data_IF_973694914618
#
_entry.id   IF_973694914618
#
_cell.length_a   1.000
_cell.length_b   1.000
_cell.length_c   1.000
_cell.angle_alpha   90.00
_cell.angle_beta   90.00
_cell.angle_gamma   90.00
#
_symmetry.space_group_name_H-M   'P 1'
#
loop_
_entity.id
_entity.type
_entity.pdbx_description
1 polymer ?
#
# COMPACT_ATOMS: atom_id res chain seq x y z
N UNK A 1 -43.51 0.90 -3.31
CA UNK A 1 -42.99 0.08 -1.91
C UNK A 1 -41.66 -0.59 -2.82
N UNK A 2 -40.56 0.53 -2.82
CA UNK A 2 -39.38 0.15 -3.46
C UNK A 2 -38.39 -0.81 -2.16
N UNK A 3 -38.02 -2.07 -2.51
CA UNK A 3 -37.33 -2.65 -1.48
C UNK A 3 -36.18 -2.16 -1.47
N UNK A 4 -35.33 -1.84 -0.15
CA UNK A 4 -33.94 -1.33 0.21
C UNK A 4 -32.82 -2.18 -0.03
N UNK A 5 -31.84 -2.20 -0.74
CA UNK A 5 -30.93 -3.14 -1.42
C UNK A 5 -29.60 -2.86 -0.59
N UNK A 6 -29.81 -3.83 0.33
CA UNK A 6 -29.29 -4.16 1.21
C UNK A 6 -28.51 -4.63 0.81
N UNK A 7 -26.64 -4.44 1.11
CA UNK A 7 -25.35 -5.13 0.90
C UNK A 7 -25.85 -6.09 -0.40
N UNK A 8 -25.28 -6.31 -1.22
CA UNK A 8 -24.78 -7.20 -2.35
C UNK A 8 -24.53 -8.06 -1.37
N UNK A 9 -24.98 -9.20 -1.32
CA UNK A 9 -24.39 -10.27 -0.94
C UNK A 9 -23.07 -10.64 -2.44
N UNK A 10 -22.01 -10.49 -2.22
CA UNK A 10 -21.59 -11.34 -3.31
C UNK A 10 -21.23 -12.44 -2.50
N UNK A 11 -22.11 -13.80 -3.42
CA UNK A 11 -21.39 -15.14 -2.47
C UNK A 11 -20.77 -15.29 -2.21
N UNK A 12 -19.43 -14.70 -3.17
CA UNK A 12 -17.84 -15.16 -2.89
C UNK A 12 -17.15 -15.06 -1.81
N UNK A 13 -17.97 -14.13 -0.63
CA UNK A 13 -16.97 -13.93 0.76
C UNK A 13 -17.79 -14.07 2.13
N UNK A 14 -17.80 -15.12 2.51
CA UNK A 14 -18.42 -15.13 4.02
C UNK A 14 -17.04 -15.33 4.53
N UNK A 15 -16.72 -14.47 4.98
CA UNK A 15 -15.37 -14.83 5.87
C UNK A 15 -15.79 -13.94 7.13
N UNK A 16 -14.80 -14.07 7.96
CA UNK A 16 -14.81 -13.64 9.63
C UNK A 16 -14.00 -12.58 9.27
N UNK A 17 -14.27 -11.86 10.42
CA UNK A 17 -13.22 -10.60 10.58
C UNK A 17 -11.95 -10.41 10.47
N UNK A 18 -11.68 -11.81 11.41
CA UNK A 18 -10.00 -12.29 11.91
C UNK A 18 -9.57 -12.98 10.57
N UNK A 19 -10.54 -13.64 10.02
CA UNK A 19 -9.87 -13.92 8.71
C UNK A 19 -9.63 -13.54 7.53
N UNK A 20 -10.54 -12.01 7.30
CA UNK A 20 -10.18 -10.87 6.99
C UNK A 20 -9.13 -10.48 6.64
N UNK A 21 -8.43 -9.89 8.06
CA UNK A 21 -7.51 -9.46 8.64
C UNK A 21 -6.63 -9.96 8.04
N UNK A 22 -6.52 -11.20 8.29
CA UNK A 22 -5.47 -12.36 7.71
C UNK A 22 -5.16 -12.33 6.40
N UNK A 23 -6.41 -12.18 5.51
CA UNK A 23 -6.32 -12.48 4.21
C UNK A 23 -5.33 -10.41 3.48
N UNK A 24 -6.13 -9.95 3.85
CA UNK A 24 -4.92 -8.47 3.97
C UNK A 24 -4.21 -8.48 4.45
N UNK A 25 -3.06 -9.14 5.43
CA UNK A 25 -2.03 -8.89 6.01
C UNK A 25 -1.06 -9.77 4.91
N UNK A 26 -1.49 -11.11 4.28
CA UNK A 26 -0.93 -11.82 3.04
C UNK A 26 -0.86 -10.85 1.84
N UNK A 27 -1.85 -10.33 1.72
CA UNK A 27 -2.01 -9.65 0.07
C UNK A 27 -1.16 -8.29 0.54
N UNK A 28 -1.02 -7.65 1.88
CA UNK A 28 0.56 -6.84 1.94
C UNK A 28 1.47 -7.21 1.74
N UNK A 29 2.04 -8.89 1.88
CA UNK A 29 3.25 -9.60 1.44
C UNK A 29 3.65 -9.46 0.36
N UNK A 30 2.07 -9.83 -0.62
CA UNK A 30 2.13 -9.99 -1.89
C UNK A 30 2.79 -8.13 -2.84
N UNK A 31 1.92 -7.46 -2.20
CA UNK A 31 2.08 -5.96 -2.86
C UNK A 31 3.44 -5.33 -2.38
N UNK A 32 4.03 -5.43 -0.83
CA UNK A 32 5.54 -5.10 -0.88
C UNK A 32 6.46 -5.29 -1.76
N UNK A 33 7.00 -7.00 -2.03
CA UNK A 33 8.07 -7.00 -2.79
C UNK A 33 7.58 -6.63 -4.20
N UNK A 34 6.39 -6.65 -4.69
CA UNK A 34 6.22 -6.42 -5.93
C UNK A 34 6.48 -4.96 -6.63
N UNK A 35 5.90 -4.22 -5.94
CA UNK A 35 5.93 -2.83 -5.91
C UNK A 35 7.87 -2.39 -5.51
N UNK A 36 8.43 -2.74 -4.62
CA UNK A 36 9.85 -2.48 -4.45
C UNK A 36 10.90 -3.23 -5.77
N UNK A 37 10.14 -4.71 -6.63
CA UNK A 37 10.70 -4.58 -7.26
C UNK A 37 10.68 -3.87 -8.71
N UNK A 38 9.32 -3.14 -8.72
CA UNK A 38 9.28 -2.19 -9.95
C UNK A 38 9.99 -0.88 -9.69
N UNK A 39 10.11 -0.57 -8.44
CA UNK A 39 11.37 0.49 -7.93
C UNK A 39 12.13 1.01 -8.32
N UNK A 40 12.83 -0.94 -7.80
CA UNK A 40 14.06 -1.25 -8.05
C UNK A 40 14.63 -1.73 -9.94
N UNK A 41 13.69 -1.80 -10.80
CA UNK A 41 13.45 -2.30 -11.78
C UNK A 41 12.24 -1.44 -12.64
N UNK A 42 12.78 0.23 -13.05
CA UNK A 42 11.75 1.11 -13.26
C UNK A 42 11.65 0.94 -15.07
N UNK A 43 12.21 0.44 -15.35
CA UNK A 43 12.01 0.20 -17.19
C UNK A 43 12.26 -0.97 -17.50
N UNK A 44 11.67 -2.55 -16.46
CA UNK A 44 11.74 -3.72 -16.91
C UNK A 44 10.12 -3.52 -17.57
N UNK A 45 10.08 -5.00 -18.08
CA UNK A 45 8.61 -5.17 -18.54
C UNK A 45 8.19 -5.84 -17.71
N UNK A 46 6.97 -5.70 -16.69
CA UNK A 46 6.63 -5.61 -15.40
C UNK A 46 5.61 -6.98 -16.04
N UNK A 47 4.55 -7.76 -16.99
CA UNK A 47 4.40 -8.50 -17.29
C UNK A 47 4.69 -9.84 -16.87
N UNK A 48 5.89 -10.31 -16.47
CA UNK A 48 6.38 -11.56 -15.60
C UNK A 48 5.66 -11.75 -13.85
N UNK A 49 6.37 -10.52 -13.53
CA UNK A 49 6.19 -10.32 -12.47
C UNK A 49 4.50 -9.60 -11.53
N UNK A 50 4.22 -9.24 -12.61
CA UNK A 50 1.93 -9.25 -12.78
C UNK A 50 1.95 -10.75 -12.67
N UNK A 51 2.08 -11.52 -13.44
CA UNK A 51 1.51 -12.73 -12.96
C UNK A 51 1.33 -13.02 -11.78
N UNK A 52 3.34 -13.19 -11.21
CA UNK A 52 3.29 -13.85 -9.75
C UNK A 52 2.46 -12.94 -8.83
N UNK A 53 2.22 -11.67 -9.25
CA UNK A 53 1.72 -10.39 -8.21
C UNK A 53 0.73 -11.45 -8.43
N UNK A 54 -0.36 -11.61 -9.03
CA UNK A 54 -1.77 -12.30 -9.27
C UNK A 54 -1.72 -13.13 -8.58
N UNK A 55 -1.08 -14.27 -8.81
CA UNK A 55 -0.96 -16.02 -7.92
C UNK A 55 -0.81 -15.45 -6.46
N UNK A 56 0.21 -14.80 -6.13
CA UNK A 56 0.28 -14.61 -4.98
C UNK A 56 -1.43 -13.49 -4.09
N UNK A 57 -1.81 -13.00 -4.58
CA UNK A 57 -2.79 -12.07 -4.33
C UNK A 57 -3.97 -13.27 -4.33
N UNK A 58 -4.21 -14.03 -5.15
CA UNK A 58 -5.16 -15.42 -5.37
C UNK A 58 -4.71 -16.07 -3.81
N UNK A 59 -3.39 -16.65 -3.66
CA UNK A 59 -2.97 -17.46 -2.49
C UNK A 59 -3.33 -16.61 -1.29
N UNK A 60 -3.30 -15.61 -0.89
CA UNK A 60 -3.68 -14.48 0.14
C UNK A 60 -4.79 -14.98 0.41
N UNK A 61 -6.11 -15.26 -0.76
CA UNK A 61 -7.32 -15.38 -0.53
C UNK A 61 -7.74 -16.88 -0.20
N UNK A 62 -6.75 -17.78 0.05
CA UNK A 62 -7.17 -19.48 -0.10
C UNK A 62 -7.51 -19.28 1.90
N UNK A 63 -7.16 -18.68 2.32
CA UNK A 63 -8.13 -18.39 4.22
C UNK A 63 -9.75 -17.84 4.13
N UNK A 64 -10.16 -17.16 3.16
CA UNK A 64 -11.23 -16.77 2.92
C UNK A 64 -12.29 -17.57 1.98
N UNK A 65 -11.67 -18.16 1.05
CA UNK A 65 -12.07 -18.46 -0.14
C UNK A 65 -12.04 -20.03 -0.34
N UNK A 66 -13.21 -20.62 -1.19
CA UNK A 66 -13.37 -22.60 -1.71
C UNK A 66 -12.48 -22.41 -2.64
N UNK A 67 -11.68 -23.62 -3.44
CA UNK A 67 -11.54 -23.81 -4.65
C UNK A 67 -12.04 -23.34 -5.93
N UNK A 68 -13.02 -23.03 -6.01
CA UNK A 68 -14.15 -22.88 -7.31
C UNK A 68 -14.04 -21.53 -6.86
N UNK A 69 -14.01 -20.63 -5.73
CA UNK A 69 -13.97 -19.10 -5.54
C UNK A 69 -12.44 -18.54 -5.68
N UNK A 70 -11.43 -19.70 -5.44
CA UNK A 70 -10.63 -18.85 -5.95
C UNK A 70 -10.32 -18.96 -7.61
N UNK A 71 -10.54 -19.69 -8.49
CA UNK A 71 -10.92 -19.54 -9.98
C UNK A 71 -11.64 -18.41 -10.36
N UNK A 72 -12.63 -17.57 -9.78
CA UNK A 72 -13.30 -16.45 -9.91
C UNK A 72 -13.02 -15.55 -9.79
N UNK A 73 -12.07 -15.27 -8.61
CA UNK A 73 -11.14 -14.52 -8.09
C UNK A 73 -9.84 -14.07 -8.88
N UNK A 74 -9.21 -15.27 -9.13
CA UNK A 74 -8.60 -14.90 -10.13
C UNK A 74 -8.76 -14.11 -11.49
N UNK A 75 -10.09 -14.74 -11.51
CA UNK A 75 -10.20 -13.85 -13.51
C UNK A 75 -10.78 -12.57 -12.90
N UNK A 76 -11.31 -12.02 -11.95
CA UNK A 76 -11.27 -10.97 -10.75
C UNK A 76 -10.69 -10.08 -10.85
N UNK A 77 -8.99 -10.62 -9.97
CA UNK A 77 -7.81 -9.65 -9.81
C UNK A 77 -7.22 -9.61 -11.24
N UNK A 78 -7.52 -10.57 -12.36
CA UNK A 78 -7.12 -10.22 -13.81
C UNK A 78 -7.78 -8.66 -14.50
N UNK A 79 -9.15 -8.80 -14.16
CA UNK A 79 -9.58 -7.31 -14.72
C UNK A 79 -9.42 -6.66 -13.59
N UNK A 80 -9.19 -6.81 -12.49
CA UNK A 80 -9.21 -5.03 -11.56
C UNK A 80 -7.72 -4.93 -11.94
N UNK A 81 -6.83 -5.75 -11.76
CA UNK A 81 -5.22 -5.70 -11.55
C UNK A 81 -4.83 -5.70 -12.60
N UNK A 82 -5.24 -5.05 -14.01
CA UNK A 82 -4.70 -5.04 -14.99
C UNK A 82 -3.04 -4.60 -14.98
N UNK A 83 -1.77 -5.23 -15.96
CA UNK A 83 -0.31 -4.52 -16.27
C UNK A 83 -0.67 -2.92 -16.37
N UNK A 84 -1.66 -2.07 -17.01
CA UNK A 84 -1.56 -1.03 -17.26
C UNK A 84 -1.59 -0.56 -15.83
N UNK A 85 -3.00 -1.04 -14.92
CA UNK A 85 -3.26 -0.70 -13.67
C UNK A 85 -2.13 -0.68 -12.59
N UNK A 86 -1.51 -1.87 -12.58
CA UNK A 86 -0.26 -1.92 -11.46
C UNK A 86 0.97 -1.99 -11.93
N UNK A 87 1.26 -1.81 -13.23
CA UNK A 87 2.62 -1.47 -13.81
C UNK A 87 2.51 0.17 -14.11
N UNK A 88 1.75 0.09 -15.15
CA UNK A 88 2.18 2.04 -15.83
C UNK A 88 1.66 3.04 -14.75
N UNK A 89 0.12 2.90 -13.94
CA UNK A 89 -0.15 3.54 -13.32
C UNK A 89 0.02 3.16 -12.16
N UNK A 90 0.23 3.77 -10.87
CA UNK A 90 0.48 3.56 -9.86
C UNK A 90 -0.81 2.89 -9.02
N UNK A 91 -0.32 1.54 -8.61
CA UNK A 91 -0.87 0.59 -7.75
C UNK A 91 -1.36 1.34 -6.85
N UNK A 92 -2.44 2.36 -6.23
CA UNK A 92 -3.01 2.06 -5.00
C UNK A 92 -3.31 0.88 -4.49
N UNK A 93 -2.87 0.55 -3.42
CA UNK A 93 -3.56 -0.82 -2.83
C UNK A 93 -4.92 -0.10 -2.07
N UNK A 94 -5.67 0.00 -3.13
CA UNK A 94 -7.18 0.62 -3.02
C UNK A 94 -7.82 0.76 -4.07
N UNK A 95 -8.39 -0.49 -4.87
CA UNK A 95 -9.07 -0.42 -6.26
C UNK A 95 -10.02 0.58 -6.34
N UNK A 96 -9.51 1.27 -7.29
CA UNK A 96 -10.10 2.50 -7.49
C UNK A 96 -11.58 2.62 -8.27
N UNK A 97 -11.81 1.74 -8.64
CA UNK A 97 -13.54 1.14 -9.46
C UNK A 97 -14.35 0.55 -8.23
N UNK A 98 -13.53 0.19 -6.61
CA UNK A 98 -14.48 -0.94 -6.36
C UNK A 98 -14.30 -0.27 -4.65
N UNK A 99 -14.03 0.56 -4.74
CA UNK A 99 -13.65 1.95 -3.32
C UNK A 99 -14.86 1.45 -2.61
N UNK A 100 -16.19 1.73 -3.24
CA UNK A 100 -17.27 1.72 -2.62
C UNK A 100 -17.51 0.53 -2.10
N UNK A 101 -17.29 -0.89 -2.63
CA UNK A 101 -17.78 -1.79 -2.04
C UNK A 101 -16.86 -2.69 -0.72
N UNK A 102 -15.05 -1.79 -1.30
CA UNK A 102 -14.11 -2.80 -0.51
C UNK A 102 -14.04 -1.59 0.59
N UNK A 103 -14.43 -0.35 0.78
CA UNK A 103 -14.47 0.36 2.07
C UNK A 103 -15.55 0.62 3.05
N UNK A 104 -16.65 -0.62 2.60
CA UNK A 104 -17.55 -0.56 2.92
C UNK A 104 -18.54 0.72 3.16
N UNK A 105 -19.08 1.07 2.12
CA UNK A 105 -19.98 2.65 1.80
C UNK A 105 -20.86 1.89 1.23
N UNK A 106 -22.12 1.81 2.44
CA UNK A 106 -23.30 2.24 1.97
C UNK A 106 -24.07 3.80 1.56
N UNK A 107 -22.91 4.15 1.02
CA UNK A 107 -23.33 5.71 0.01
C UNK A 107 -24.57 5.52 -0.67
N UNK A 108 -25.49 6.76 -0.96
CA UNK A 108 -26.12 6.98 -2.25
C UNK A 108 -25.18 6.97 -3.26
N UNK A 109 -25.68 6.26 -4.66
CA UNK A 109 -25.14 6.32 -5.67
C UNK A 109 -24.61 7.84 -6.35
N UNK A 110 -25.28 8.79 -6.23
CA UNK A 110 -24.98 9.75 -6.83
C UNK A 110 -23.77 10.47 -5.95
N UNK A 111 -23.95 10.38 -4.69
CA UNK A 111 -22.80 10.55 -3.69
C UNK A 111 -21.48 10.13 -3.98
N UNK A 112 -21.80 8.48 -4.20
CA UNK A 112 -20.43 7.62 -4.73
C UNK A 112 -20.15 8.18 -6.27
N UNK A 113 -20.21 8.57 -6.89
CA UNK A 113 -19.69 8.99 -8.33
C UNK A 113 -18.67 10.75 -8.03
N UNK A 114 -19.21 11.47 -6.81
CA UNK A 114 -18.90 12.78 -6.42
C UNK A 114 -17.68 12.11 -5.44
N UNK A 115 -17.63 10.93 -4.59
CA UNK A 115 -16.63 10.79 -3.99
C UNK A 115 -15.56 10.11 -4.75
N UNK A 116 -15.58 8.85 -5.81
CA UNK A 116 -14.94 8.54 -6.67
C UNK A 116 -13.67 9.51 -7.67
N UNK A 117 -14.77 10.56 -8.24
CA UNK A 117 -13.56 11.76 -8.61
C UNK A 117 -12.65 12.86 -7.65
N UNK A 118 -13.51 12.74 -6.30
CA UNK A 118 -12.28 12.95 -5.49
C UNK A 118 -11.23 12.08 -4.89
N UNK A 119 -11.40 10.73 -4.79
CA UNK A 119 -10.03 9.82 -4.73
C UNK A 119 -9.30 9.71 -5.74
N UNK A 120 -9.81 9.87 -7.29
CA UNK A 120 -8.80 9.72 -8.03
C UNK A 120 -8.05 11.07 -7.79
N UNK A 121 -8.89 12.18 -7.47
CA UNK A 121 -7.89 13.45 -7.34
C UNK A 121 -6.50 13.30 -5.96
N UNK A 122 -6.99 13.08 -4.85
CA UNK A 122 -5.73 12.03 -4.02
C UNK A 122 -5.23 11.22 -4.32
N UNK A 123 -4.66 10.55 -5.64
CA UNK A 123 -4.04 9.56 -6.39
C UNK A 123 -3.39 10.36 -7.50
N UNK A 124 -4.01 11.23 -8.14
CA UNK A 124 -3.05 11.66 -9.18
C UNK A 124 -2.02 12.00 -9.17
N UNK A 125 -1.46 13.06 -8.54
CA UNK A 125 0.02 13.45 -8.25
C UNK A 125 0.98 11.86 -8.19
N UNK A 126 0.27 11.24 -7.27
CA UNK A 126 1.06 10.21 -7.47
C UNK A 126 1.32 9.36 -8.18
N UNK A 127 0.63 9.18 -9.30
CA UNK A 127 0.56 8.35 -10.31
C UNK A 127 1.11 8.72 -11.44
N UNK A 128 1.25 10.52 -11.92
CA UNK A 128 2.09 10.83 -12.61
C UNK A 128 3.60 10.79 -12.13
N UNK A 129 4.04 11.05 -10.53
CA UNK A 129 5.27 10.45 -10.57
C UNK A 129 5.77 9.35 -10.81
N UNK A 130 4.61 8.32 -10.54
CA UNK A 130 5.36 6.91 -10.49
C UNK A 130 5.65 6.73 -12.26
N UNK A 131 4.70 7.40 -13.08
CA UNK A 131 4.72 7.29 -14.71
C UNK A 131 5.90 7.50 -15.21
N UNK A 132 6.55 8.73 -14.26
CA UNK A 132 7.94 10.18 -14.42
C UNK A 132 8.96 8.97 -14.16
N UNK A 133 8.54 8.15 -13.20
CA UNK A 133 10.00 7.92 -12.36
C UNK A 133 9.66 6.84 -11.43
N UNK A 134 9.53 5.43 -11.61
CA UNK A 134 9.02 4.55 -10.51
C UNK A 134 9.72 4.49 -9.03
N UNK A 135 11.40 4.97 -9.66
CA UNK A 135 12.82 4.82 -8.27
C UNK A 135 12.51 6.21 -7.55
N UNK A 136 11.49 7.37 -8.07
CA UNK A 136 12.04 8.46 -7.34
C UNK A 136 10.85 8.06 -6.07
N UNK A 137 12.28 8.60 -5.21
CA UNK A 137 11.97 8.29 -3.47
C UNK A 137 11.08 9.38 -2.43
N UNK A 138 10.69 10.17 -3.38
CA UNK A 138 9.66 10.97 -3.18
C UNK A 138 8.15 10.24 -2.80
N UNK A 139 8.35 9.11 -3.74
CA UNK A 139 6.81 8.20 -3.76
C UNK A 139 6.16 7.92 -2.40
N UNK A 140 7.15 7.51 -1.72
CA UNK A 140 7.08 7.16 -0.49
C UNK A 140 6.06 7.72 0.18
N UNK A 141 6.75 9.18 0.72
CA UNK A 141 5.85 10.71 1.43
C UNK A 141 4.85 10.64 0.62
N UNK A 142 4.53 11.01 -0.70
CA UNK A 142 3.53 11.33 -1.40
C UNK A 142 2.11 10.28 -1.50
N UNK A 143 2.15 9.41 -1.28
CA UNK A 143 1.64 7.62 -0.64
C UNK A 143 0.89 8.20 0.59
N UNK A 144 1.98 8.99 1.82
CA UNK A 144 1.53 9.45 2.92
C UNK A 144 0.55 10.49 3.23
N UNK A 145 0.35 11.53 1.42
CA UNK A 145 -0.63 12.83 1.51
C UNK A 145 -1.63 11.88 0.84
N UNK A 146 -1.55 10.99 -0.10
CA UNK A 146 -2.55 9.59 -0.85
C UNK A 146 -3.57 9.58 0.19
N UNK A 147 -3.33 8.50 1.43
CA UNK A 147 -3.68 7.88 2.59
C UNK A 147 -4.31 9.35 3.66
N UNK A 148 -3.57 10.36 3.83
CA UNK A 148 -4.17 11.28 4.50
C UNK A 148 -5.70 11.93 3.75
N UNK A 149 -5.29 12.16 2.54
CA UNK A 149 -6.42 13.06 1.59
C UNK A 149 -7.63 11.75 1.57
N UNK A 150 -7.39 10.42 1.59
CA UNK A 150 -8.31 9.95 2.03
C UNK A 150 -9.02 9.62 3.19
N UNK A 151 -8.61 9.53 4.12
CA UNK A 151 -8.85 9.67 5.68
C UNK A 151 -10.02 10.71 5.58
N UNK A 152 -9.85 11.93 5.30
CA UNK A 152 -10.30 12.70 5.24
C UNK A 152 -11.29 13.10 4.59
N UNK A 153 -11.03 12.55 3.17
CA UNK A 153 -12.99 12.30 2.55
C UNK A 153 -13.66 11.07 2.87
N UNK A 154 -13.13 10.37 3.83
CA UNK A 154 -14.05 9.60 4.34
C UNK A 154 -14.62 10.14 5.71
N UNK A 155 -13.98 10.59 6.59
CA UNK A 155 -14.15 11.69 7.51
C UNK A 155 -14.95 12.88 7.01
N UNK A 156 -15.36 13.27 5.77
CA UNK A 156 -16.48 14.30 5.24
C UNK A 156 -17.51 13.94 4.18
N UNK A 157 -17.34 12.28 4.10
CA UNK A 157 -18.28 11.90 3.74
C UNK A 157 -19.65 11.84 4.18
N UNK A 158 -20.71 11.82 3.68
CA UNK A 158 -22.00 11.60 4.40
C UNK A 158 -22.41 10.10 4.32
N UNK A 159 -22.02 9.40 4.41
CA UNK A 159 -21.80 7.83 4.68
C UNK A 159 -21.60 7.34 5.85
N UNK A 160 -22.82 6.42 6.37
CA UNK A 160 -22.97 5.32 7.43
C UNK A 160 -21.79 4.62 7.47
N UNK A 161 -20.91 4.38 8.49
CA UNK A 161 -19.98 2.75 8.34
C UNK A 161 -20.45 2.10 9.50
N UNK A 162 -19.97 1.04 9.23
CA UNK A 162 -20.52 -0.07 10.42
C UNK A 162 -18.98 -0.13 11.04
N UNK A 163 -19.08 -0.79 12.22
CA UNK A 163 -17.84 -0.64 12.61
C UNK A 163 -16.83 -1.63 11.92
N UNK A 164 -17.26 -2.44 11.68
CA UNK A 164 -16.48 -3.30 10.23
C UNK A 164 -15.44 -2.81 9.16
N UNK A 165 -16.86 -1.96 8.68
CA UNK A 165 -16.09 -1.12 7.60
C UNK A 165 -14.75 0.01 8.18
N UNK A 166 -15.08 0.22 9.55
CA UNK A 166 -14.36 0.89 9.86
C UNK A 166 -12.68 0.62 10.36
N UNK A 167 -12.90 -0.31 11.22
CA UNK A 167 -11.78 -1.68 11.14
C UNK A 167 -10.55 -1.77 9.80
N UNK A 168 -11.58 -2.10 8.74
CA UNK A 168 -11.14 -2.42 7.75
C UNK A 168 -10.03 -1.32 7.13
N UNK A 169 -10.86 -0.14 7.16
CA UNK A 169 -10.34 0.93 6.32
C UNK A 169 -9.20 1.39 7.16
N UNK A 170 -9.07 1.51 8.65
CA UNK A 170 -8.00 1.48 9.16
C UNK A 170 -6.92 0.42 9.01
N UNK A 171 -6.74 -0.72 8.76
CA UNK A 171 -5.72 -1.18 8.18
C UNK A 171 -5.72 -1.08 6.92
N UNK A 172 -6.52 -0.45 6.07
CA UNK A 172 -5.48 -0.02 5.03
C UNK A 172 -5.25 0.66 4.82
N UNK A 173 -5.36 2.23 5.29
CA UNK A 173 -5.16 3.68 5.23
C UNK A 173 -4.21 3.44 6.28
N UNK A 174 -3.67 2.24 7.25
CA UNK A 174 -2.86 2.55 8.29
C UNK A 174 -1.19 2.54 7.88
N UNK A 175 -0.54 2.01 8.82
CA UNK A 175 0.92 2.57 8.45
C UNK A 175 1.37 1.95 7.49
N UNK A 176 1.20 0.55 6.82
CA UNK A 176 1.62 0.27 5.49
C UNK A 176 1.73 1.05 4.16
N UNK A 177 3.00 1.01 3.80
CA UNK A 177 3.59 1.71 2.55
C UNK A 177 4.53 1.12 1.76
N UNK A 178 3.97 0.42 0.79
CA UNK A 178 4.73 -0.65 -0.43
C UNK A 178 5.76 0.31 -0.98
N UNK A 179 5.52 1.77 -0.78
CA UNK A 179 6.93 2.45 -1.79
C UNK A 179 7.49 2.71 -0.84
N UNK A 180 7.73 2.56 0.74
CA UNK A 180 9.35 2.95 1.25
C UNK A 180 9.86 1.82 1.06
N UNK A 181 10.81 1.79 1.79
CA UNK A 181 11.90 0.58 1.94
C UNK A 181 11.78 -0.44 3.60
N UNK A 182 11.42 0.21 3.74
CA UNK A 182 11.01 -0.91 5.07
C UNK A 182 9.16 -1.50 5.43
N UNK A 183 8.24 -1.00 4.43
CA UNK A 183 7.13 -0.96 4.07
C UNK A 183 5.96 -0.52 4.92
N UNK A 184 6.62 0.83 5.68
CA UNK A 184 6.29 1.70 6.69
C UNK A 184 6.20 3.24 6.36
N UNK A 185 4.88 3.83 6.25
CA UNK A 185 5.44 5.44 5.94
C UNK A 185 5.95 5.52 7.58
N UNK A 186 7.07 7.14 6.84
CA UNK A 186 7.81 7.64 7.36
C UNK A 186 7.94 8.32 8.80
N UNK A 187 7.89 8.20 9.90
CA UNK A 187 7.70 8.76 11.00
C UNK A 187 7.87 10.65 10.86
N UNK A 188 6.77 11.03 10.78
CA UNK A 188 6.90 12.52 10.66
C UNK A 188 7.63 12.89 12.33
N UNK A 189 8.91 13.87 11.91
CA UNK A 189 9.48 14.33 12.81
C UNK A 189 10.94 13.55 13.35
N UNK A 190 11.17 12.89 13.48
CA UNK A 190 12.68 12.14 13.28
C UNK A 190 13.94 13.02 12.00
N UNK A 191 14.02 13.99 12.21
CA UNK A 191 14.89 14.37 11.27
C UNK A 191 16.23 13.42 11.99
N UNK A 192 17.03 12.29 11.03
CA UNK A 192 18.20 12.30 11.58
C UNK A 192 19.18 12.34 11.25
N UNK A 193 19.09 13.32 12.62
CA UNK A 193 20.41 13.97 12.92
C UNK A 193 21.68 13.29 12.46
N UNK A 194 22.40 13.65 11.32
CA UNK A 194 23.00 12.87 10.87
C UNK A 194 24.32 13.28 11.39
N UNK A 195 24.57 12.18 12.83
CA UNK A 195 25.79 12.23 13.76
C UNK A 195 26.70 12.67 12.77
N UNK A 196 27.59 13.67 12.91
CA UNK A 196 28.90 13.84 12.45
C UNK A 196 30.15 13.13 12.59
N UNK A 197 30.34 12.43 11.37
CA UNK A 197 31.27 11.62 11.00
C UNK A 197 32.68 12.47 11.67
N UNK A 198 32.80 13.40 12.46
CA UNK A 198 33.88 13.64 13.19
C UNK A 198 34.45 12.87 14.34
N UNK A 199 34.72 11.32 13.99
CA UNK A 199 35.69 11.47 15.90
C UNK A 199 36.20 9.54 14.86
N UNK A 200 36.66 9.55 14.21
CA UNK A 200 37.77 8.49 13.84
C UNK A 200 39.42 9.19 13.13
N UNK A 201 39.35 10.39 13.01
CA UNK A 201 41.12 10.48 13.22
C UNK A 201 41.74 10.90 14.41
N UNK A 202 42.50 10.84 15.09
CA UNK A 202 43.90 11.01 16.34
C UNK A 202 43.76 10.26 17.04
N UNK A 203 44.23 8.92 16.96
CA UNK A 203 45.38 8.55 18.00
C UNK A 203 46.04 7.49 17.32
N UNK A 204 47.27 8.39 16.79
CA UNK A 204 48.75 7.78 16.05
C UNK A 204 49.69 8.58 17.64
N UNK A 205 49.26 7.51 18.97
CA UNK A 205 50.58 8.33 20.00
C UNK A 205 51.84 7.14 19.27
N UNK A 206 52.84 7.85 19.17
CA UNK A 206 53.80 7.27 18.86
C UNK A 206 55.12 7.04 20.06
N UNK A 207 55.31 5.64 20.06
CA UNK A 207 55.48 4.94 21.37
C UNK A 207 57.29 5.10 20.71
N UNK A 208 57.83 6.34 20.66
CA UNK A 208 59.12 6.33 20.81
C UNK A 208 59.89 6.47 21.67
N UNK A 209 60.73 5.60 21.75
CA UNK A 209 62.02 5.17 22.49
C UNK A 209 62.39 6.27 23.65
N UNK A 210 62.41 5.68 25.07
CA UNK A 210 62.95 6.49 25.69
C UNK A 210 64.37 5.06 26.08
N UNK A 211 65.30 5.30 26.03
CA UNK A 211 66.65 4.63 25.88
C UNK A 211 67.46 5.56 26.69
N UNK A 212 68.40 5.33 27.48
CA UNK A 212 69.85 6.32 27.94
C UNK A 212 69.80 7.41 28.97
N UNK A 213 69.95 7.79 29.72
CA UNK A 213 71.41 7.45 30.66
C UNK A 213 71.73 7.69 32.43
N UNK A 214 72.49 7.30 32.67
CA UNK A 214 72.63 7.50 34.27
C UNK A 214 72.79 6.79 35.13
N UNK A 215 74.11 6.10 36.26
CA UNK A 215 75.36 6.31 36.35
C UNK A 215 75.59 4.42 36.56
#
# INVERSE_FOLDING_TARGET
MFIGIGVHENPVFNCSLTMEKVSIKRQKECVFPFIQWLQRNPKSNCRVEHGKFLDCMVDAEKVCSTEDQLIALREMFEKTYTEDRVCIKSFLFLPANETYAFLGYSCKMDQSEKLRLKQNACSKKLEEMWQTNRADKRICREYVNVKACLKKLQADAPCNKTKEEQVLSDILLGSFNPYCQNGVDPVRGVSIMKCPSYFLFGLLITTALIKIVYI
#
